data_IF_991624796102
#
_entry.id   IF_991624796102
#
_cell.length_a   1.000
_cell.length_b   1.000
_cell.length_c   1.000
_cell.angle_alpha   90.00
_cell.angle_beta   90.00
_cell.angle_gamma   90.00
#
_symmetry.space_group_name_H-M   'P 1'
#
loop_
_entity.id
_entity.type
_entity.pdbx_description
1 polymer ?
#
# COMPACT_ATOMS: atom_id res chain seq x y z
N UNK A 1 -15.97 -23.17 -3.35
CA UNK A 1 -17.03 -23.11 -1.83
C UNK A 1 -18.33 -23.46 -2.44
N UNK A 2 -19.14 -24.66 -1.98
CA UNK A 2 -20.52 -24.65 -2.21
C UNK A 2 -20.63 -23.87 -0.19
N UNK A 3 -21.77 -22.93 -1.13
CA UNK A 3 -22.36 -21.98 0.44
C UNK A 3 -23.17 -22.57 0.65
N UNK A 4 -23.49 -23.48 2.25
CA UNK A 4 -23.51 -24.13 2.53
C UNK A 4 -25.49 -23.58 2.63
N UNK A 5 -26.26 -24.35 1.88
CA UNK A 5 -28.12 -23.77 2.12
C UNK A 5 -28.17 -23.24 3.79
N UNK A 6 -28.94 -22.12 4.06
CA UNK A 6 -29.42 -21.17 5.51
C UNK A 6 -30.74 -22.24 5.89
N UNK A 7 -30.87 -23.22 5.48
CA UNK A 7 -31.72 -24.46 6.14
C UNK A 7 -31.51 -25.40 7.55
N UNK A 8 -30.03 -25.03 7.90
CA UNK A 8 -29.55 -25.98 8.49
C UNK A 8 -29.05 -25.04 9.68
N UNK A 9 -29.29 -23.57 9.75
CA UNK A 9 -28.53 -22.53 10.73
C UNK A 9 -29.45 -22.50 11.93
N UNK A 10 -28.51 -23.19 13.44
CA UNK A 10 -29.88 -23.08 14.39
C UNK A 10 -30.06 -21.39 14.54
N UNK A 11 -31.74 -21.43 14.49
CA UNK A 11 -32.13 -20.09 14.70
C UNK A 11 -33.18 -19.89 15.92
N UNK A 12 -33.02 -20.60 17.01
CA UNK A 12 -33.77 -21.01 18.28
C UNK A 12 -33.09 -19.91 19.33
N UNK A 13 -33.36 -19.08 19.88
CA UNK A 13 -32.69 -18.09 20.60
C UNK A 13 -32.54 -18.89 21.73
N UNK A 14 -32.80 -20.02 22.27
CA UNK A 14 -32.39 -20.63 23.31
C UNK A 14 -31.17 -21.37 23.55
N UNK A 15 -30.63 -21.49 22.19
CA UNK A 15 -29.27 -22.23 21.81
C UNK A 15 -28.32 -21.18 22.01
N UNK A 16 -27.00 -21.98 23.63
CA UNK A 16 -25.78 -21.00 23.57
C UNK A 16 -25.01 -21.42 22.44
N UNK A 17 -24.23 -20.29 21.99
CA UNK A 17 -23.61 -20.24 21.19
C UNK A 17 -22.24 -20.16 22.09
N UNK A 18 -21.03 -20.55 21.58
CA UNK A 18 -19.57 -20.20 21.67
C UNK A 18 -19.05 -19.64 20.45
N UNK A 19 -18.46 -18.17 20.78
CA UNK A 19 -17.46 -17.69 19.52
C UNK A 19 -16.16 -17.88 19.98
N UNK A 20 -15.50 -18.54 19.04
CA UNK A 20 -14.01 -18.62 19.24
C UNK A 20 -13.18 -17.71 17.94
N UNK A 21 -12.49 -17.00 18.25
CA UNK A 21 -11.36 -16.29 17.34
C UNK A 21 -10.64 -16.90 16.41
N UNK A 22 -10.86 -17.24 15.09
CA UNK A 22 -9.73 -18.28 14.60
C UNK A 22 -8.75 -17.43 13.83
N UNK A 23 -7.79 -17.77 14.54
CA UNK A 23 -6.45 -16.99 13.84
C UNK A 23 -6.19 -17.74 12.41
N UNK A 24 -5.54 -16.63 11.96
CA UNK A 24 -4.93 -16.77 10.64
C UNK A 24 -3.58 -16.58 10.40
N UNK A 25 -3.10 -17.45 9.59
CA UNK A 25 -1.28 -16.75 9.36
C UNK A 25 -0.83 -16.56 8.03
N UNK A 26 -1.96 -16.09 7.16
CA UNK A 26 -1.99 -15.33 5.65
C UNK A 26 -1.53 -14.79 5.61
N UNK A 27 -1.86 -13.34 6.31
CA UNK A 27 -0.88 -12.28 6.64
C UNK A 27 0.72 -12.54 6.77
N UNK A 28 1.49 -13.26 7.85
CA UNK A 28 2.68 -13.38 8.13
C UNK A 28 3.36 -14.55 7.03
N UNK A 29 2.36 -15.36 6.37
CA UNK A 29 2.67 -16.45 5.02
C UNK A 29 3.35 -15.27 4.24
N UNK A 30 2.21 -14.67 3.67
CA UNK A 30 2.51 -13.93 2.48
C UNK A 30 3.96 -12.71 2.76
N UNK A 31 4.07 -11.71 4.17
CA UNK A 31 4.90 -11.10 4.82
C UNK A 31 6.67 -11.69 4.77
N UNK A 32 6.63 -13.20 4.95
CA UNK A 32 7.46 -14.11 5.05
C UNK A 32 7.79 -14.71 3.48
N UNK A 33 7.00 -15.23 2.35
CA UNK A 33 6.82 -14.76 1.03
C UNK A 33 7.41 -13.74 0.33
N UNK A 34 7.49 -12.74 0.90
CA UNK A 34 7.83 -11.15 0.46
C UNK A 34 9.37 -11.18 0.53
N UNK A 35 9.52 -11.13 1.95
CA UNK A 35 11.26 -11.10 2.58
C UNK A 35 11.53 -12.32 1.75
N UNK A 36 11.55 -13.48 1.02
CA UNK A 36 11.94 -14.67 0.93
C UNK A 36 12.40 -14.40 -0.64
N UNK A 37 11.42 -13.63 -1.73
CA UNK A 37 11.16 -13.00 -2.85
C UNK A 37 12.59 -11.94 -3.18
N UNK A 38 12.35 -10.98 -1.98
CA UNK A 38 13.10 -9.88 -1.85
C UNK A 38 14.76 -10.12 -1.70
N UNK A 39 15.19 -11.73 -0.99
CA UNK A 39 16.59 -12.13 -0.66
C UNK A 39 17.01 -13.00 -1.83
N UNK A 40 16.32 -13.33 -3.11
CA UNK A 40 16.41 -14.78 -3.33
C UNK A 40 16.54 -14.51 -4.81
N UNK A 41 15.42 -13.44 -5.42
CA UNK A 41 14.66 -13.03 -6.73
C UNK A 41 15.88 -11.93 -7.18
N UNK A 42 16.97 -11.88 -7.69
CA UNK A 42 17.40 -10.41 -8.17
C UNK A 42 16.74 -9.47 -8.72
N UNK A 43 15.68 -9.86 -9.52
CA UNK A 43 15.03 -9.07 -10.17
C UNK A 43 13.02 -8.16 -9.37
N UNK A 44 13.13 -9.25 -8.62
CA UNK A 44 11.94 -8.38 -7.95
C UNK A 44 11.59 -7.04 -7.70
N UNK A 45 12.77 -6.33 -8.09
CA UNK A 45 12.66 -4.96 -7.64
C UNK A 45 13.49 -4.49 -8.60
N UNK A 46 13.61 -3.01 -8.67
CA UNK A 46 14.94 -2.81 -9.62
C UNK A 46 16.25 -2.26 -8.21
N UNK A 47 17.46 -2.26 -9.00
CA UNK A 47 18.75 -2.54 -8.27
C UNK A 47 18.75 -1.42 -7.13
N UNK A 48 18.07 -0.12 -7.91
CA UNK A 48 17.73 1.59 -6.97
C UNK A 48 17.41 0.85 -5.70
N UNK A 49 16.22 0.80 -6.47
CA UNK A 49 15.17 0.62 -5.00
C UNK A 49 15.88 -0.38 -4.04
N UNK A 50 16.45 -1.99 -4.24
CA UNK A 50 16.87 -2.45 -3.72
C UNK A 50 18.26 -1.87 -2.90
N UNK A 51 19.35 -1.62 -3.31
CA UNK A 51 20.10 -0.47 -2.56
C UNK A 51 19.33 0.41 -1.42
N UNK A 52 18.39 1.06 -2.04
CA UNK A 52 18.00 2.16 -0.81
C UNK A 52 17.08 1.47 0.28
N UNK A 53 16.75 0.01 -0.07
CA UNK A 53 16.02 -0.44 1.12
C UNK A 53 16.79 -1.17 2.13
N UNK A 54 17.86 -1.51 1.01
CA UNK A 54 19.52 -1.91 2.68
C UNK A 54 19.97 -1.23 3.02
N UNK A 55 19.71 0.02 3.16
CA UNK A 55 20.47 1.14 3.33
C UNK A 55 21.90 1.60 2.80
N UNK A 56 22.25 1.17 1.52
CA UNK A 56 23.47 1.45 0.96
C UNK A 56 23.29 2.96 0.05
N UNK A 57 24.92 3.15 0.13
CA UNK A 57 24.95 4.29 -0.77
C UNK A 57 24.32 4.40 -1.69
N UNK A 58 23.63 5.03 -2.44
CA UNK A 58 23.44 5.02 -3.87
C UNK A 58 23.27 6.67 -4.82
N UNK A 59 23.49 6.78 -5.72
CA UNK A 59 23.12 7.92 -6.30
C UNK A 59 22.00 8.32 -6.33
N UNK A 60 21.77 9.70 -6.53
CA UNK A 60 20.59 10.36 -7.13
C UNK A 60 20.28 10.03 -8.58
N UNK A 61 18.96 8.90 -8.84
CA UNK A 61 18.46 9.27 -10.19
C UNK A 61 17.22 9.91 -10.26
N UNK A 62 17.00 10.53 -11.49
CA UNK A 62 15.73 11.66 -12.10
C UNK A 62 15.43 10.95 -13.09
N UNK A 63 14.36 10.63 -13.88
CA UNK A 63 13.79 10.82 -14.42
C UNK A 63 13.30 11.93 -15.63
N UNK A 64 13.87 11.60 -16.62
CA UNK A 64 13.36 12.46 -17.29
C UNK A 64 11.78 12.68 -18.12
N UNK A 65 10.84 13.03 -17.42
CA UNK A 65 9.62 12.93 -17.28
C UNK A 65 9.29 14.29 -17.73
N UNK A 66 8.24 14.17 -18.92
CA UNK A 66 7.00 15.74 -19.20
C UNK A 66 5.88 15.97 -18.49
N UNK A 67 6.33 16.94 -17.50
CA UNK A 67 5.51 17.30 -16.41
C UNK A 67 4.13 17.81 -16.87
N UNK A 68 3.01 17.35 -16.44
CA UNK A 68 1.57 17.66 -17.01
C UNK A 68 1.24 19.15 -16.73
N UNK A 69 1.09 20.18 -17.22
CA UNK A 69 0.60 21.63 -17.08
C UNK A 69 0.01 21.32 -16.04
N UNK A 70 -1.15 20.90 -15.36
CA UNK A 70 -2.28 20.53 -14.62
C UNK A 70 -2.12 19.46 -14.35
N UNK A 71 -2.11 19.51 -12.63
CA UNK A 71 -2.30 18.30 -11.85
C UNK A 71 -3.87 17.99 -11.51
N UNK A 72 -4.45 18.67 -11.68
CA UNK A 72 -5.88 18.17 -11.26
C UNK A 72 -6.79 16.97 -12.10
N UNK A 73 -7.24 16.32 -11.31
CA UNK A 73 -7.97 15.24 -11.95
C UNK A 73 -9.88 15.44 -11.34
N UNK A 74 -10.63 14.94 -12.54
CA UNK A 74 -11.70 15.09 -12.85
C UNK A 74 -12.55 14.46 -11.22
N UNK A 75 -13.61 14.99 -10.24
CA UNK A 75 -13.87 13.90 -9.57
C UNK A 75 -13.02 14.37 -8.18
N UNK A 76 -11.83 14.79 -8.00
CA UNK A 76 -11.04 15.19 -6.74
C UNK A 76 -10.89 16.82 -6.19
N UNK A 77 -10.74 17.18 -5.49
CA UNK A 77 -10.53 18.35 -4.68
C UNK A 77 -8.98 18.93 -5.22
N UNK A 78 -8.81 20.28 -5.90
CA UNK A 78 -7.90 20.98 -6.07
C UNK A 78 -6.84 20.93 -5.30
N UNK A 79 -5.73 20.21 -5.33
CA UNK A 79 -4.74 20.15 -4.66
C UNK A 79 -3.51 21.58 -4.59
N UNK A 80 -3.34 21.44 -3.10
CA UNK A 80 -2.41 22.53 -2.01
C UNK A 80 -1.20 22.49 -2.88
N UNK A 81 -0.81 23.64 -2.52
CA UNK A 81 0.67 23.97 -3.02
C UNK A 81 2.05 22.62 -2.67
N UNK A 82 2.10 22.42 -1.61
CA UNK A 82 2.43 21.38 -1.03
C UNK A 82 2.38 20.21 -1.96
N UNK A 83 0.90 19.99 -2.39
CA UNK A 83 0.43 18.91 -2.85
C UNK A 83 1.26 18.82 -3.87
N UNK A 84 1.02 19.65 -4.94
CA UNK A 84 1.84 19.66 -6.40
C UNK A 84 3.30 19.54 -6.58
N UNK A 85 3.97 20.13 -5.57
CA UNK A 85 4.97 20.15 -5.53
C UNK A 85 5.06 18.58 -5.18
N UNK A 86 4.77 18.08 -4.34
CA UNK A 86 5.23 16.10 -3.78
C UNK A 86 5.22 15.75 -5.12
N UNK A 87 3.76 15.75 -5.63
CA UNK A 87 3.76 15.17 -7.11
C UNK A 87 4.43 15.21 -7.48
N UNK A 88 4.76 16.81 -8.27
CA UNK A 88 6.00 16.98 -9.03
C UNK A 88 7.42 16.63 -9.07
N UNK A 89 7.25 16.61 -8.15
CA UNK A 89 9.03 15.74 -7.32
C UNK A 89 8.79 13.98 -7.47
N UNK A 90 7.81 13.38 -7.03
CA UNK A 90 7.23 12.08 -6.97
C UNK A 90 7.55 11.56 -8.64
N UNK A 91 7.00 12.33 -9.62
CA UNK A 91 7.32 12.00 -10.51
C UNK A 91 8.50 11.63 -11.72
N UNK A 92 9.26 12.21 -10.64
CA UNK A 92 11.12 12.18 -11.39
C UNK A 92 11.60 11.39 -10.71
N UNK A 93 11.29 10.94 -9.50
CA UNK A 93 12.39 10.07 -8.58
C UNK A 93 11.62 8.64 -8.26
N UNK A 94 12.86 7.51 -8.62
CA UNK A 94 12.39 6.03 -8.18
C UNK A 94 11.94 5.52 -7.24
N UNK A 95 12.34 6.82 -5.96
CA UNK A 95 11.72 6.68 -4.75
C UNK A 95 11.38 8.13 -4.22
N UNK A 96 10.20 7.86 -3.26
CA UNK A 96 9.93 9.27 -2.38
C UNK A 96 9.13 8.43 -1.40
N UNK A 97 9.08 9.86 -0.36
CA UNK A 97 8.59 9.53 1.04
C UNK A 97 7.07 10.47 1.04
N UNK A 98 6.16 10.42 0.92
CA UNK A 98 5.17 11.60 1.38
C UNK A 98 4.90 11.00 2.89
N UNK A 99 4.85 12.40 3.87
CA UNK A 99 4.41 12.34 5.00
C UNK A 99 3.39 13.50 4.83
N UNK A 100 2.02 12.60 4.58
CA UNK A 100 1.00 13.78 5.54
C UNK A 100 0.90 13.86 7.05
N UNK A 101 0.36 14.75 7.27
CA UNK A 101 0.24 15.63 8.29
C UNK A 101 -1.28 15.40 9.07
N UNK A 102 -1.86 14.52 9.49
CA UNK A 102 -2.90 14.11 9.90
C UNK A 102 -3.56 15.52 10.46
N UNK A 103 -4.44 16.65 9.45
CA UNK A 103 -5.18 17.41 10.11
C UNK A 103 -5.26 18.72 8.74
N UNK A 104 -5.85 18.69 8.13
CA UNK A 104 -7.46 19.57 7.89
C UNK A 104 -8.14 18.94 7.13
N UNK A 105 -9.12 18.14 7.95
CA UNK A 105 -10.04 18.63 8.38
C UNK A 105 -10.89 19.41 8.99
N UNK A 106 -10.86 20.77 8.19
CA UNK A 106 -11.34 22.01 9.33
C UNK A 106 -12.29 22.74 8.25
N UNK A 107 -13.84 22.57 8.76
CA UNK A 107 -14.44 23.18 8.08
C UNK A 107 -14.86 24.56 6.99
#
# INVERSE_FOLDING_TARGET
>A
MHAASSEKMPTDPRINFTCEAAWKSTSFDRMYQALNTLGKDPYCVSQHIFHKLMGHYTEEIFFKVQQPKRLSVPGLSKLSHGQMHAVNIMLMRPLSLIQGFQGLKRQ
#
